data_IF_067341072310
#
_entry.id   IF_067341072310
#
_cell.length_a   1.000
_cell.length_b   1.000
_cell.length_c   1.000
_cell.angle_alpha   90.00
_cell.angle_beta   90.00
_cell.angle_gamma   90.00
#
_symmetry.space_group_name_H-M   'P 1'
#
loop_
_entity.id
_entity.type
_entity.pdbx_description
1 polymer ?
#
# COMPACT_ATOMS: atom_id res chain seq x y z
N UNK A 1 8.94 -22.78 -17.20
CA UNK A 1 9.91 -21.69 -16.88
C UNK A 1 9.25 -20.44 -15.80
N UNK A 2 9.99 -19.99 -15.15
CA UNK A 2 9.75 -19.21 -14.39
C UNK A 2 8.66 -17.99 -14.15
N UNK A 3 7.38 -17.85 -13.94
CA UNK A 3 6.68 -17.16 -14.05
C UNK A 3 7.18 -15.70 -14.16
N UNK A 4 6.70 -14.32 -15.26
CA UNK A 4 6.87 -13.06 -15.59
C UNK A 4 6.13 -12.74 -14.76
N UNK A 5 6.47 -11.54 -13.47
CA UNK A 5 5.55 -10.81 -12.74
C UNK A 5 5.77 -9.19 -13.59
N UNK A 6 4.73 -8.68 -12.93
CA UNK A 6 4.94 -6.90 -13.67
C UNK A 6 4.49 -6.28 -12.64
N UNK A 7 4.77 -4.87 -12.51
CA UNK A 7 4.44 -3.71 -12.31
C UNK A 7 2.80 -3.60 -12.20
N UNK A 8 2.46 -2.88 -11.31
CA UNK A 8 0.85 -2.35 -11.64
C UNK A 8 0.84 -1.26 -10.88
N UNK A 9 0.46 -0.15 -11.96
CA UNK A 9 0.34 0.80 -11.72
C UNK A 9 -0.76 1.55 -12.88
N UNK A 10 -1.64 2.46 -12.10
CA UNK A 10 -2.96 2.93 -12.56
C UNK A 10 -3.96 2.05 -12.86
N UNK A 11 -4.23 1.14 -12.07
CA UNK A 11 -5.16 -0.22 -12.45
C UNK A 11 -4.18 -0.87 -13.58
N UNK A 12 -3.17 -0.88 -14.09
CA UNK A 12 -3.14 -1.99 -14.92
C UNK A 12 -1.52 -2.44 -15.02
N UNK A 13 -1.56 -3.48 -15.63
CA UNK A 13 -0.11 -4.59 -15.73
C UNK A 13 0.80 -3.45 -16.55
N UNK A 14 2.08 -3.56 -16.38
CA UNK A 14 2.66 -3.12 -16.85
C UNK A 14 4.17 -3.79 -16.97
N UNK A 15 5.37 -3.86 -17.86
CA UNK A 15 6.53 -4.52 -17.94
C UNK A 15 7.45 -4.13 -17.30
N UNK A 16 7.84 -2.34 -17.63
CA UNK A 16 8.55 -1.84 -17.24
C UNK A 16 9.60 -1.58 -18.52
N UNK A 17 10.63 -0.36 -18.58
CA UNK A 17 11.12 -0.24 -19.92
C UNK A 17 12.81 -0.75 -19.99
N UNK A 18 13.18 -0.63 -18.77
CA UNK A 18 14.66 -0.99 -18.02
C UNK A 18 14.74 -2.54 -18.83
N UNK A 19 14.27 -3.27 -19.64
CA UNK A 19 14.46 -5.13 -19.65
C UNK A 19 15.43 -5.57 -18.86
N UNK A 20 15.42 -5.34 -17.96
CA UNK A 20 15.96 -6.10 -16.33
C UNK A 20 15.01 -6.76 -15.23
N UNK A 21 15.45 -7.63 -15.43
CA UNK A 21 14.58 -8.55 -14.13
C UNK A 21 15.55 -9.53 -13.18
N UNK A 22 14.77 -9.36 -11.88
CA UNK A 22 15.25 -9.85 -10.76
C UNK A 22 14.75 -11.67 -10.40
N UNK A 23 15.22 -12.39 -10.41
CA UNK A 23 15.31 -13.91 -10.19
C UNK A 23 14.49 -13.49 -8.55
N UNK A 24 13.23 -14.22 -8.49
CA UNK A 24 12.22 -14.75 -7.44
C UNK A 24 12.78 -16.54 -6.93
N UNK A 25 13.08 -16.31 -5.88
CA UNK A 25 13.45 -17.62 -5.37
C UNK A 25 12.55 -18.57 -4.29
N UNK A 26 12.01 -19.66 -4.58
CA UNK A 26 11.57 -20.77 -3.46
C UNK A 26 12.55 -20.68 -2.35
N UNK A 27 12.36 -20.26 -1.30
CA UNK A 27 13.60 -20.33 -0.51
C UNK A 27 13.77 -21.71 0.23
N UNK A 28 12.74 -22.40 0.18
CA UNK A 28 12.64 -23.96 0.55
C UNK A 28 13.43 -24.53 -0.40
N UNK A 29 13.77 -24.42 -1.81
CA UNK A 29 14.30 -25.45 -2.81
C UNK A 29 15.40 -24.52 -3.57
N UNK A 30 15.61 -23.12 -3.51
CA UNK A 30 16.65 -22.27 -3.86
C UNK A 30 16.46 -22.57 -5.69
N UNK A 31 15.08 -22.83 -6.14
CA UNK A 31 14.23 -22.71 -7.17
C UNK A 31 14.05 -21.17 -7.93
N UNK A 32 14.17 -21.04 -9.16
CA UNK A 32 13.70 -19.75 -9.82
C UNK A 32 12.23 -20.07 -9.88
N UNK A 33 11.46 -19.24 -9.23
CA UNK A 33 9.69 -19.76 -9.76
C UNK A 33 9.34 -18.44 -10.27
N UNK A 34 9.90 -17.05 -10.11
CA UNK A 34 9.42 -15.90 -11.24
C UNK A 34 10.52 -15.28 -11.26
N UNK A 35 10.05 -14.23 -12.04
CA UNK A 35 10.94 -12.74 -12.46
C UNK A 35 10.27 -11.75 -12.28
N UNK A 36 11.09 -10.72 -11.35
CA UNK A 36 10.67 -9.61 -11.42
C UNK A 36 11.11 -8.43 -12.30
N UNK A 37 10.25 -7.52 -12.81
CA UNK A 37 10.97 -6.25 -13.57
C UNK A 37 11.42 -5.59 -12.38
N UNK A 38 12.83 -5.16 -12.95
CA UNK A 38 13.41 -3.89 -12.36
C UNK A 38 13.26 -2.80 -12.97
N UNK A 39 12.69 -1.34 -12.39
CA UNK A 39 11.89 -0.61 -12.42
C UNK A 39 13.03 0.16 -13.25
N UNK A 40 12.84 1.39 -13.92
CA UNK A 40 13.49 2.52 -14.63
C UNK A 40 13.17 3.66 -13.90
N UNK A 41 14.41 4.76 -14.18
CA UNK A 41 13.96 6.02 -13.52
C UNK A 41 13.04 6.41 -14.34
N UNK A 42 12.62 6.32 -15.68
CA UNK A 42 11.23 6.16 -15.97
C UNK A 42 9.86 5.85 -15.85
N UNK A 43 10.10 4.52 -15.29
CA UNK A 43 8.81 3.89 -14.70
C UNK A 43 8.66 4.45 -13.78
N UNK A 44 9.32 4.40 -12.58
CA UNK A 44 9.48 5.66 -11.40
C UNK A 44 8.15 6.99 -11.67
N UNK A 45 9.02 7.81 -12.53
CA UNK A 45 8.65 8.96 -13.14
C UNK A 45 6.62 8.39 -13.46
N UNK A 46 6.98 7.59 -14.36
CA UNK A 46 5.46 7.56 -15.05
C UNK A 46 4.40 7.15 -13.43
N UNK A 47 5.15 6.18 -13.34
CA UNK A 47 4.23 6.03 -11.68
C UNK A 47 3.86 7.11 -10.47
N UNK A 48 4.91 7.64 -10.60
CA UNK A 48 4.49 9.16 -9.53
C UNK A 48 3.45 10.56 -10.81
N UNK A 49 3.63 10.42 -11.73
CA UNK A 49 2.72 11.15 -12.28
C UNK A 49 1.58 10.24 -12.20
N UNK A 50 1.33 9.04 -12.56
CA UNK A 50 -0.01 8.53 -12.19
C UNK A 50 -0.66 8.62 -11.03
N UNK A 51 0.14 9.16 -9.87
CA UNK A 51 -0.71 9.07 -8.38
C UNK A 51 -0.62 10.34 -8.49
N UNK A 52 0.23 11.55 -8.67
CA UNK A 52 -0.21 12.83 -9.62
C UNK A 52 -1.18 13.61 -9.96
N UNK A 53 -1.27 12.48 -10.57
CA UNK A 53 -2.41 12.70 -11.71
C UNK A 53 -4.36 12.10 -10.94
N UNK A 54 -4.20 11.81 -10.44
CA UNK A 54 -5.04 10.64 -9.60
C UNK A 54 -5.54 11.43 -8.24
N UNK A 55 -4.65 12.31 -7.79
CA UNK A 55 -4.71 12.62 -6.46
C UNK A 55 -5.65 13.91 -6.16
N UNK A 56 -5.78 14.81 -7.46
CA UNK A 56 -7.05 15.64 -7.02
C UNK A 56 -8.75 15.22 -6.87
N UNK A 57 -9.13 14.20 -7.75
CA UNK A 57 -10.24 13.37 -7.35
C UNK A 57 -10.35 12.62 -6.10
N UNK A 58 -9.37 12.16 -5.72
CA UNK A 58 -9.24 11.43 -4.45
C UNK A 58 -9.25 12.08 -3.75
N UNK A 59 -8.14 13.05 -3.03
CA UNK A 59 -8.39 14.17 -2.20
C UNK A 59 -9.52 14.72 -2.09
N UNK A 60 -10.35 15.14 -3.46
CA UNK A 60 -11.54 15.44 -3.07
C UNK A 60 -13.09 14.95 -2.29
N UNK A 61 -12.81 13.57 -2.53
CA UNK A 61 -13.75 12.74 -1.86
C UNK A 61 -13.69 12.89 -0.19
N UNK A 62 -15.25 12.62 -0.44
CA UNK A 62 -15.38 12.82 1.61
C UNK A 62 -14.67 11.19 2.40
N UNK A 63 -14.42 12.07 3.55
CA UNK A 63 -13.45 10.90 4.20
C UNK A 63 -14.58 9.72 4.67
N UNK A 64 -15.87 9.82 4.75
CA UNK A 64 -16.62 8.91 4.62
C UNK A 64 -16.34 7.94 3.49
N UNK A 65 -16.30 8.49 2.02
CA UNK A 65 -16.11 7.68 0.93
C UNK A 65 -15.03 7.07 1.06
N UNK A 66 -14.06 7.57 1.42
CA UNK A 66 -12.52 6.83 1.14
C UNK A 66 -12.52 5.70 2.72
N UNK A 67 -13.45 5.50 3.53
CA UNK A 67 -13.26 4.89 4.63
C UNK A 67 -14.22 3.24 4.46
N UNK A 68 -15.08 4.02 3.12
CA UNK A 68 -16.23 3.05 2.80
C UNK A 68 -14.90 1.92 1.43
N UNK A 69 -14.20 2.86 0.94
CA UNK A 69 -12.96 1.71 0.33
C UNK A 69 -11.94 1.02 1.28
N UNK A 70 -11.54 1.30 1.94
CA UNK A 70 -10.82 0.64 3.41
C UNK A 70 -12.02 -0.50 4.07
N UNK A 71 -12.85 -0.62 4.29
CA UNK A 71 -13.47 -1.42 4.72
C UNK A 71 -13.75 -2.32 3.55
N UNK A 72 -14.28 -2.10 2.12
CA UNK A 72 -13.86 -3.24 1.25
C UNK A 72 -12.50 -3.97 1.14
N UNK A 73 -11.82 -3.09 1.27
CA UNK A 73 -10.66 -3.54 1.49
C UNK A 73 -10.04 -4.76 2.02
N UNK A 74 -10.26 -3.97 3.63
CA UNK A 74 -10.27 -5.23 4.87
C UNK A 74 -11.34 -6.26 4.19
N UNK A 75 -12.22 -6.66 4.04
CA UNK A 75 -12.77 -7.40 3.94
C UNK A 75 -12.56 -8.56 2.54
N UNK A 76 -11.79 -7.89 1.65
CA UNK A 76 -11.48 -8.59 0.76
C UNK A 76 -9.70 -9.45 1.17
N UNK A 77 -9.49 -8.73 2.07
CA UNK A 77 -7.72 -9.03 2.57
C UNK A 77 -8.18 -10.72 3.39
N UNK A 78 -9.58 -10.27 4.37
CA UNK A 78 -10.03 -11.27 4.90
C UNK A 78 -10.50 -12.54 3.99
N UNK A 79 -11.17 -12.39 2.85
CA UNK A 79 -11.98 -13.69 2.45
C UNK A 79 -10.04 -14.28 1.40
N UNK A 80 -9.37 -13.19 1.34
CA UNK A 80 -7.91 -13.93 0.62
C UNK A 80 -7.06 -14.15 0.90
N UNK A 81 -7.45 -14.27 2.77
CA UNK A 81 -5.90 -14.46 3.53
C UNK A 81 -5.25 -15.72 3.24
N UNK A 82 -5.96 -16.70 3.02
CA UNK A 82 -5.02 -18.23 2.92
C UNK A 82 -4.49 -17.59 1.23
N UNK A 83 -4.89 -16.99 0.25
CA UNK A 83 -3.65 -16.88 -0.79
C UNK A 83 -2.72 -16.20 -0.18
N UNK A 84 -2.30 -15.17 0.31
CA UNK A 84 -1.75 -14.25 0.79
C UNK A 84 -0.53 -15.33 1.75
N UNK A 85 -1.01 -16.12 2.58
CA UNK A 85 -0.18 -16.97 3.32
C UNK A 85 0.30 -17.94 2.19
N UNK A 86 -0.14 -18.61 1.17
CA UNK A 86 0.60 -19.48 0.32
C UNK A 86 1.44 -18.66 -0.07
N UNK A 87 1.40 -17.31 -0.63
CA UNK A 87 2.28 -16.30 -1.42
C UNK A 87 3.38 -15.83 -0.88
N UNK A 88 3.24 -15.49 0.89
CA UNK A 88 4.48 -15.56 1.92
C UNK A 88 4.96 -16.76 1.98
N UNK A 89 4.71 -17.83 2.07
CA UNK A 89 5.25 -19.15 2.73
C UNK A 89 6.23 -19.54 1.31
N UNK A 90 5.68 -19.46 -0.07
CA UNK A 90 6.29 -19.64 -1.09
C UNK A 90 7.59 -18.81 -1.50
N UNK A 91 7.32 -17.49 -0.96
CA UNK A 91 8.32 -16.42 -1.83
C UNK A 91 8.91 -15.94 -0.51
N UNK A 92 8.98 -16.33 0.67
CA UNK A 92 9.57 -15.73 2.05
C UNK A 92 10.14 -17.00 2.58
N UNK A 93 9.48 -18.22 2.64
CA UNK A 93 9.92 -19.53 3.86
C UNK A 93 9.32 -19.48 4.75
N UNK A 94 8.34 -18.67 5.57
CA UNK A 94 7.76 -18.37 6.95
C UNK A 94 6.97 -19.92 6.53
N UNK A 95 6.68 -20.33 7.76
CA UNK A 95 5.49 -21.15 8.48
C UNK A 95 5.05 -20.59 7.95
N UNK A 96 3.13 -20.95 7.93
CA UNK A 96 2.25 -20.79 7.22
C UNK A 96 1.72 -19.87 8.70
N UNK A 97 1.45 -20.57 10.03
CA UNK A 97 1.48 -19.46 11.17
C UNK A 97 1.81 -18.29 11.29
N UNK A 98 3.31 -18.15 10.94
CA UNK A 98 4.12 -17.18 11.12
C UNK A 98 2.97 -15.98 10.12
N UNK A 99 3.01 -16.23 8.83
CA UNK A 99 2.80 -15.86 7.63
C UNK A 99 1.36 -15.42 8.09
N UNK A 100 0.35 -15.92 8.95
CA UNK A 100 -1.14 -15.79 9.36
C UNK A 100 -0.53 -14.82 9.93
N UNK A 101 -0.32 -14.61 11.28
CA UNK A 101 -0.12 -13.84 12.17
C UNK A 101 1.02 -12.26 11.93
N UNK A 102 1.69 -12.27 10.72
CA UNK A 102 1.90 -11.12 10.01
C UNK A 102 1.08 -10.26 9.33
N UNK A 103 -0.09 -11.71 8.54
CA UNK A 103 -1.01 -10.30 7.73
C UNK A 103 -2.51 -10.12 8.54
N UNK A 104 -2.61 -10.88 9.87
CA UNK A 104 -3.39 -10.52 10.57
C UNK A 104 -3.29 -8.35 11.20
N UNK A 105 -1.67 -8.37 11.93
CA UNK A 105 -1.50 -7.71 11.97
C UNK A 105 -1.65 -6.22 11.13
N UNK A 106 -1.02 -6.80 9.97
CA UNK A 106 -1.38 -6.03 8.70
C UNK A 106 -2.75 -5.01 8.65
N UNK A 107 -3.68 -6.60 8.53
CA UNK A 107 -5.47 -6.13 8.53
C UNK A 107 -5.55 -5.62 9.60
N UNK A 108 -5.12 -4.90 10.73
CA UNK A 108 -5.76 -4.75 12.29
C UNK A 108 -5.55 -3.24 11.67
N UNK A 109 -4.29 -3.09 11.21
CA UNK A 109 -4.30 -1.52 10.96
C UNK A 109 -4.92 -0.87 9.42
N UNK A 110 -5.31 -1.81 8.30
CA UNK A 110 -6.33 -1.57 7.56
C UNK A 110 -7.62 -0.94 8.26
N UNK A 111 -8.26 -2.41 9.51
CA UNK A 111 -9.33 -1.66 10.37
C UNK A 111 -9.31 -0.33 11.09
N UNK A 112 -8.04 -0.05 11.61
CA UNK A 112 -7.74 1.83 11.77
C UNK A 112 -7.93 1.81 10.73
N UNK A 113 -7.52 2.24 9.97
CA UNK A 113 -7.54 3.08 8.67
C UNK A 113 -9.40 3.27 8.38
N UNK A 114 -10.11 2.13 8.26
CA UNK A 114 -11.29 2.39 8.34
C UNK A 114 -12.18 3.81 9.50
N UNK A 115 -11.11 4.03 10.72
CA UNK A 115 -12.08 4.93 11.71
C UNK A 115 -11.02 6.19 11.07
N UNK A 116 -10.31 6.23 10.37
CA UNK A 116 -9.33 7.85 10.39
C UNK A 116 -10.37 8.82 10.03
N UNK A 117 -11.67 8.61 9.28
CA UNK A 117 -12.70 10.09 9.31
C UNK A 117 -12.57 10.37 10.71
N UNK A 118 -12.88 10.17 12.01
CA UNK A 118 -12.86 10.72 13.34
C UNK A 118 -11.72 11.03 13.81
N UNK A 119 -10.44 11.04 13.04
CA UNK A 119 -9.30 11.35 13.38
C UNK A 119 -8.98 12.57 12.35
N UNK A 120 -9.68 12.82 11.73
CA UNK A 120 -9.36 14.43 10.63
C UNK A 120 -10.18 15.44 11.02
N UNK A 121 -10.62 15.44 12.20
CA UNK A 121 -11.21 16.05 12.88
C UNK A 121 -10.22 17.37 12.87
N UNK A 122 -10.60 18.75 12.91
CA UNK A 122 -10.02 19.78 12.76
C UNK A 122 -10.09 20.38 14.57
N UNK A 123 -9.38 21.36 15.07
CA UNK A 123 -9.66 21.98 16.44
C UNK A 123 -10.45 23.25 16.08
N UNK A 124 -11.02 23.50 17.40
CA UNK A 124 -11.56 25.12 17.17
C UNK A 124 -11.31 25.82 18.65
N UNK A 125 -10.77 26.91 18.68
CA UNK A 125 -11.05 27.41 19.92
C UNK A 125 -11.53 29.43 19.76
N UNK A 126 -12.77 29.92 20.84
CA UNK A 126 -13.07 30.61 20.42
C UNK A 126 -12.27 31.81 21.62
N UNK A 127 -12.59 32.93 20.74
CA UNK A 127 -11.72 34.37 21.49
C UNK A 127 -10.42 34.01 22.43
N UNK A 128 -9.63 33.44 21.08
CA UNK A 128 -8.10 33.23 21.71
C UNK A 128 -7.30 34.72 21.76
N UNK A 129 -8.14 35.77 21.45
CA UNK A 129 -8.06 37.02 21.15
C UNK A 129 -8.82 37.72 21.22
N UNK A 130 -8.98 39.13 21.42
CA UNK A 130 -9.70 40.36 21.47
C UNK A 130 -10.64 39.96 19.72
N UNK A 131 -11.97 38.86 19.90
CA UNK A 131 -12.62 39.08 18.34
C UNK A 131 -12.10 38.28 17.57
N UNK A 132 -10.39 37.46 17.98
CA UNK A 132 -9.79 36.21 17.09
C UNK A 132 -10.62 34.68 17.74
N UNK A 133 -11.13 34.22 16.79
CA UNK A 133 -11.05 32.84 16.44
C UNK A 133 -10.26 32.14 16.24
N UNK A 134 -9.81 30.09 16.66
CA UNK A 134 -8.72 30.22 15.82
C UNK A 134 -9.12 28.58 15.44
N UNK A 135 -8.68 28.24 14.18
CA UNK A 135 -9.17 26.78 13.99
C UNK A 135 -8.06 25.82 12.72
N UNK A 136 -8.05 24.68 13.16
CA UNK A 136 -7.45 23.93 12.39
C UNK A 136 -8.12 22.61 11.46
N UNK A 137 -7.38 22.78 10.41
CA UNK A 137 -8.06 21.84 8.98
C UNK A 137 -6.82 20.59 8.92
N UNK A 138 -7.01 19.44 8.97
CA UNK A 138 -5.88 17.90 7.98
C UNK A 138 -6.49 18.37 6.85
N UNK A 139 -5.09 18.40 6.19
CA UNK A 139 -5.24 18.29 4.40
C UNK A 139 -4.25 16.82 4.36
N UNK A 140 -4.42 16.24 2.74
CA UNK A 140 -3.94 15.50 2.66
C UNK A 140 -2.43 16.35 1.88
N UNK A 141 -1.37 14.99 2.40
CA UNK A 141 -0.03 15.80 2.04
C UNK A 141 0.35 15.70 0.08
N UNK A 142 -0.34 14.58 -0.59
CA UNK A 142 -0.33 14.51 -1.66
C UNK A 142 -0.24 13.21 -2.37
N UNK A 143 1.03 12.99 -3.31
CA UNK A 143 1.69 11.59 -3.67
C UNK A 143 2.50 11.54 -2.63
N UNK A 144 2.28 10.82 -1.40
CA UNK A 144 3.17 9.06 -0.92
C UNK A 144 3.46 8.01 -1.50
N UNK A 145 5.07 7.79 -0.82
CA UNK A 145 5.56 6.62 -1.25
C UNK A 145 6.42 5.69 -0.21
N UNK A 146 6.45 4.52 -0.33
CA UNK A 146 7.26 3.42 0.54
C UNK A 146 8.28 2.74 0.24
N UNK A 147 8.86 2.14 0.66
CA UNK A 147 9.96 1.18 0.41
C UNK A 147 9.51 -0.28 0.98
N UNK A 148 8.80 -0.93 0.87
CA UNK A 148 8.66 -2.11 1.88
C UNK A 148 10.19 -3.26 1.79
N UNK A 149 10.08 -3.63 3.05
CA UNK A 149 11.70 -4.94 3.34
C UNK A 149 10.50 -6.35 3.11
N UNK A 150 11.62 -7.40 2.91
CA UNK A 150 11.78 -8.47 2.18
C UNK A 150 10.92 -9.24 3.55
N UNK A 151 11.03 -8.94 4.73
CA UNK A 151 10.85 -9.92 5.89
C UNK A 151 9.51 -9.67 6.04
N UNK A 152 8.78 -8.80 5.99
CA UNK A 152 6.93 -8.25 6.22
C UNK A 152 6.94 -8.19 5.10
N UNK A 153 6.75 -8.49 3.82
CA UNK A 153 6.20 -8.28 2.24
C UNK A 153 4.72 -7.65 2.22
N UNK A 154 3.50 -8.43 2.96
CA UNK A 154 1.93 -8.09 3.44
C UNK A 154 2.15 -6.90 4.69
N UNK A 155 2.44 -7.18 5.63
CA UNK A 155 2.28 -6.54 6.85
C UNK A 155 3.11 -5.22 6.68
N UNK A 156 4.01 -4.65 5.87
CA UNK A 156 4.32 -4.04 5.94
C UNK A 156 3.77 -2.57 5.11
N UNK A 157 3.85 -2.77 3.80
CA UNK A 157 2.43 -2.22 2.87
C UNK A 157 1.06 -1.80 3.58
N UNK A 158 0.66 -3.30 4.60
CA UNK A 158 -1.00 -2.70 4.85
C UNK A 158 -0.19 -1.39 6.00
N UNK A 159 0.34 -1.23 6.74
CA UNK A 159 0.75 -0.45 7.55
C UNK A 159 0.62 0.65 6.70
N UNK A 160 1.14 1.18 5.77
CA UNK A 160 1.64 2.72 5.15
C UNK A 160 0.03 2.85 4.05
N UNK A 161 -0.35 1.87 2.88
CA UNK A 161 -1.11 2.33 2.14
C UNK A 161 -2.50 2.43 2.54
N UNK A 162 -2.94 1.83 3.24
CA UNK A 162 -4.28 2.21 4.08
C UNK A 162 -4.87 3.42 4.43
N UNK A 163 -3.37 3.69 5.58
CA UNK A 163 -3.82 5.38 6.13
C UNK A 163 -3.53 6.49 5.41
N UNK A 164 -2.43 6.38 4.47
CA UNK A 164 -2.10 7.20 3.12
C UNK A 164 -3.52 7.69 2.49
N UNK A 165 -3.82 6.66 2.04
CA UNK A 165 -4.98 6.80 1.19
C UNK A 165 -6.85 7.04 2.27
N UNK A 166 -6.30 6.27 3.21
CA UNK A 166 -8.31 7.15 3.85
C UNK A 166 -7.45 8.37 4.11
N UNK A 167 -6.47 9.01 4.61
CA UNK A 167 -5.90 10.34 4.59
C UNK A 167 -6.05 11.23 3.29
N UNK A 168 -6.73 10.27 2.13
CA UNK A 168 -6.87 11.42 1.00
C UNK A 168 -5.86 11.47 0.49
N UNK A 169 -4.35 11.04 0.43
CA UNK A 169 -3.45 10.82 -0.37
C UNK A 169 -3.05 9.25 -1.40
N UNK A 170 -2.71 10.40 -2.13
CA UNK A 170 -2.29 8.56 -3.47
C UNK A 170 -0.78 8.26 -2.60
N UNK A 171 -0.46 7.31 -3.75
CA UNK A 171 0.31 6.12 -3.27
C UNK A 171 1.00 5.06 -3.94
N UNK A 172 2.56 5.66 -3.93
CA UNK A 172 3.31 4.13 -4.78
C UNK A 172 3.90 4.09 -3.63
N UNK A 173 4.04 2.53 -4.02
CA UNK A 173 4.34 1.45 -3.65
C UNK A 173 5.56 0.94 -3.67
N UNK A 174 7.40 0.75 -3.61
CA UNK A 174 7.79 -0.38 -4.06
C UNK A 174 8.50 -1.56 -3.21
N UNK A 175 8.02 -2.57 -3.31
CA UNK A 175 7.78 -3.88 -2.98
C UNK A 175 9.37 -4.50 -2.52
N UNK A 176 9.48 -5.70 -2.23
CA UNK A 176 10.87 -5.96 -2.13
C UNK A 176 11.11 -6.98 -3.13
N UNK A 177 12.30 -6.64 -3.68
CA UNK A 177 12.42 -7.43 -5.23
C UNK A 177 12.19 -9.23 -5.03
N UNK A 178 12.71 -9.62 -3.77
CA UNK A 178 12.65 -10.79 -3.22
C UNK A 178 11.44 -11.30 -2.55
N UNK A 179 10.02 -10.95 -2.40
CA UNK A 179 8.94 -11.03 -2.34
C UNK A 179 8.13 -9.93 -3.08
N UNK A 180 8.00 -9.94 -4.54
CA UNK A 180 7.64 -8.63 -4.83
C UNK A 180 5.73 -9.46 -5.02
N UNK A 181 5.42 -10.46 -4.69
CA UNK A 181 4.14 -11.00 -5.28
C UNK A 181 3.46 -10.62 -4.77
#
# INVERSE_FOLDING_TARGET
>A
MPETLYHFVNGARATGDSGLFGDVFDPATGEVTKRVPMASASDMAAAIAAAEAAFPAWAAQTPLRRARVMFRFKDLLERHVEELIDLVVSEHGKVREDARGSITRGIEVVEFACGIPHLLKGEFSENVGTSIDSWSMRQPLGVCGAIAPFNFPVMVPLWTIPVALACGNTFVMKPSEKVPS
#
